data_IF_586979066164
#
_entry.id   IF_586979066164
#
_cell.length_a   1.000
_cell.length_b   1.000
_cell.length_c   1.000
_cell.angle_alpha   90.00
_cell.angle_beta   90.00
_cell.angle_gamma   90.00
#
_symmetry.space_group_name_H-M   'P 1'
#
loop_
_entity.id
_entity.type
_entity.pdbx_description
1 polymer ?
#
# COMPACT_ATOMS: atom_id res chain seq x y z
N UNK A 1 -1.98 20.59 -9.30
CA UNK A 1 -2.75 19.20 -9.27
C UNK A 1 -4.09 19.79 -8.96
N UNK A 2 -4.78 18.43 -9.90
CA UNK A 2 -6.56 18.97 -10.23
C UNK A 2 -7.31 17.62 -9.69
N UNK A 3 -8.16 17.82 -8.99
CA UNK A 3 -9.05 16.52 -8.60
C UNK A 3 -10.12 16.75 -8.73
N UNK A 4 -10.52 15.52 -9.48
CA UNK A 4 -11.41 14.50 -10.15
C UNK A 4 -12.50 14.10 -9.39
N UNK A 5 -13.43 14.95 -8.93
CA UNK A 5 -14.55 13.65 -7.65
C UNK A 5 -16.00 13.09 -8.10
N UNK A 6 -16.18 11.73 -8.01
CA UNK A 6 -17.39 10.81 -8.44
C UNK A 6 -18.24 11.45 -7.09
N UNK A 7 -19.86 11.62 -7.98
CA UNK A 7 -20.63 11.69 -6.77
C UNK A 7 -22.11 11.39 -7.79
N UNK A 8 -22.47 9.99 -7.13
CA UNK A 8 -22.23 9.22 -6.47
C UNK A 8 -20.39 8.58 -6.70
N UNK A 9 -20.11 7.96 -5.72
CA UNK A 9 -18.84 6.86 -6.11
C UNK A 9 -19.19 5.81 -6.97
N UNK A 10 -18.43 5.42 -7.56
CA UNK A 10 -18.45 3.99 -8.68
C UNK A 10 -18.47 3.07 -7.90
N UNK A 11 -19.00 2.00 -7.40
CA UNK A 11 -19.09 0.82 -6.75
C UNK A 11 -18.40 -0.32 -7.23
N UNK A 12 -18.16 -1.12 -7.07
CA UNK A 12 -17.03 -2.48 -7.64
C UNK A 12 -17.05 -3.42 -6.75
N UNK A 13 -17.44 -4.84 -7.07
CA UNK A 13 -16.96 -5.68 -6.17
C UNK A 13 -15.56 -6.42 -6.45
N UNK A 14 -14.73 -6.64 -5.04
CA UNK A 14 -13.78 -7.07 -4.88
C UNK A 14 -13.83 -8.54 -4.29
N UNK A 15 -12.83 -8.75 -4.17
CA UNK A 15 -12.28 -10.29 -3.37
C UNK A 15 -12.13 -11.83 -3.82
N UNK A 16 -11.83 -12.77 -3.24
CA UNK A 16 -11.50 -13.65 -3.70
C UNK A 16 -13.08 -14.87 -3.37
N UNK A 17 -13.04 -15.59 -2.06
CA UNK A 17 -14.36 -15.96 -1.61
C UNK A 17 -15.39 -15.07 -1.01
N UNK A 18 -14.64 -14.21 -0.05
CA UNK A 18 -15.46 -12.81 0.33
C UNK A 18 -15.48 -11.85 -0.11
N UNK A 19 -16.96 -11.36 -0.61
CA UNK A 19 -16.90 -10.51 -2.07
C UNK A 19 -16.70 -9.47 -1.23
N UNK A 20 -16.17 -8.17 -1.06
CA UNK A 20 -16.41 -6.55 -0.36
C UNK A 20 -16.84 -5.79 -1.70
N UNK A 21 -17.26 -4.50 -1.25
CA UNK A 21 -17.47 -3.37 -2.14
C UNK A 21 -16.33 -2.57 -1.91
N UNK A 22 -15.57 -1.95 -3.24
CA UNK A 22 -14.86 -0.46 -2.93
C UNK A 22 -15.38 0.25 -3.79
N UNK A 23 -15.47 1.49 -3.14
CA UNK A 23 -15.95 3.17 -3.73
C UNK A 23 -14.22 3.57 -4.50
N UNK A 24 -14.89 3.81 -5.68
CA UNK A 24 -13.54 4.38 -6.62
C UNK A 24 -14.23 5.75 -6.51
N UNK A 25 -14.32 7.04 -5.79
CA UNK A 25 -14.20 8.70 -5.47
C UNK A 25 -14.28 9.30 -5.97
N UNK A 26 -13.49 9.40 -7.12
CA UNK A 26 -12.40 10.29 -7.82
C UNK A 26 -11.00 9.75 -8.35
N UNK A 27 -10.39 10.48 -9.05
CA UNK A 27 -8.81 10.61 -9.32
C UNK A 27 -8.32 12.03 -9.18
N UNK A 28 -7.07 11.90 -8.62
CA UNK A 28 -6.37 12.87 -8.09
C UNK A 28 -4.59 13.17 -9.63
N UNK A 29 -4.93 14.12 -10.31
CA UNK A 29 -3.84 14.46 -11.77
C UNK A 29 -3.19 15.08 -10.77
N UNK A 30 -1.68 14.90 -11.07
CA UNK A 30 -0.28 16.02 -9.91
C UNK A 30 0.58 16.17 -11.03
N UNK A 31 0.94 17.35 -11.49
CA UNK A 31 1.93 18.06 -11.81
C UNK A 31 3.78 17.11 -11.35
N UNK A 32 4.55 17.40 -12.36
CA UNK A 32 5.87 16.77 -11.73
C UNK A 32 6.67 17.83 -10.16
N UNK A 33 6.80 17.17 -9.43
CA UNK A 33 7.22 17.87 -7.96
C UNK A 33 5.89 18.10 -7.37
N UNK A 34 5.11 17.72 -7.27
CA UNK A 34 3.30 17.76 -6.43
C UNK A 34 3.48 16.48 -5.54
N UNK A 35 3.16 16.72 -4.37
CA UNK A 35 2.66 15.76 -3.59
C UNK A 35 1.44 15.86 -2.48
N UNK A 36 0.95 14.15 -2.49
CA UNK A 36 -0.43 14.42 -1.36
C UNK A 36 0.05 14.14 -0.97
N UNK A 37 -0.73 14.03 0.50
CA UNK A 37 -0.76 12.90 1.82
C UNK A 37 -2.08 12.60 1.98
N UNK A 38 -2.44 10.80 2.08
CA UNK A 38 -3.40 10.71 2.62
C UNK A 38 -3.19 10.29 4.12
N UNK A 39 -4.75 10.05 4.90
CA UNK A 39 -4.38 10.47 6.24
C UNK A 39 -5.53 8.91 6.50
N UNK A 40 -5.13 8.40 7.70
CA UNK A 40 -5.83 7.73 8.06
C UNK A 40 -6.53 8.50 9.41
N UNK A 41 -7.65 7.60 10.27
CA UNK A 41 -7.97 7.95 11.09
C UNK A 41 -7.80 8.09 12.27
N UNK A 42 -6.68 7.48 12.03
CA UNK A 42 -5.65 7.71 13.76
C UNK A 42 -4.39 8.53 13.45
N UNK A 43 -4.38 9.40 12.28
CA UNK A 43 -3.06 10.12 12.21
C UNK A 43 -2.49 9.56 11.25
N UNK A 44 -2.41 8.21 10.76
CA UNK A 44 -1.37 7.61 10.07
C UNK A 44 -1.35 8.57 8.90
N UNK A 45 -0.27 8.51 8.11
CA UNK A 45 0.46 9.05 7.23
C UNK A 45 0.77 8.38 5.94
N UNK A 46 0.24 8.69 4.42
CA UNK A 46 0.72 8.09 2.97
C UNK A 46 1.08 9.07 2.19
N UNK A 47 2.61 9.42 1.81
CA UNK A 47 2.53 10.38 1.11
C UNK A 47 2.62 10.05 -0.14
N UNK A 48 2.51 10.17 -1.44
CA UNK A 48 2.67 10.09 -2.84
C UNK A 48 2.89 11.34 -3.76
N UNK A 49 3.97 11.22 -4.38
CA UNK A 49 4.85 12.34 -5.23
C UNK A 49 5.05 11.90 -6.47
N UNK A 50 4.50 12.88 -7.66
CA UNK A 50 4.64 12.47 -8.52
C UNK A 50 6.38 13.33 -9.15
N UNK A 51 6.71 12.61 -9.84
CA UNK A 51 8.12 13.20 -10.36
C UNK A 51 7.93 13.00 -12.08
N UNK A 52 9.00 13.49 -13.01
CA UNK A 52 8.45 13.73 -14.23
C UNK A 52 9.10 12.52 -14.74
N UNK A 53 9.85 11.28 -13.86
CA UNK A 53 9.83 10.46 -14.52
C UNK A 53 8.99 8.98 -13.85
N UNK A 54 7.85 9.51 -13.17
CA UNK A 54 6.77 8.21 -12.43
C UNK A 54 6.09 9.03 -11.13
N UNK A 55 6.44 7.94 -10.23
CA UNK A 55 6.07 8.29 -8.68
C UNK A 55 7.05 7.81 -8.11
N UNK A 56 7.35 8.26 -6.59
CA UNK A 56 7.52 8.31 -5.53
C UNK A 56 6.71 7.65 -4.85
N UNK A 57 6.54 6.74 -4.98
CA UNK A 57 5.17 5.77 -4.39
C UNK A 57 4.77 5.42 -2.98
N UNK A 58 6.06 5.91 -2.00
CA UNK A 58 6.01 6.12 -0.83
C UNK A 58 7.06 6.49 -0.04
N UNK A 59 7.33 7.35 0.81
CA UNK A 59 8.45 7.41 2.00
C UNK A 59 8.88 6.46 1.99
N UNK A 60 10.12 6.27 2.73
CA UNK A 60 11.19 5.41 3.47
C UNK A 60 10.41 3.99 4.05
N UNK A 61 10.26 2.76 3.62
CA UNK A 61 9.50 1.45 4.76
C UNK A 61 9.69 1.27 5.73
N UNK A 62 11.44 1.46 6.12
CA UNK A 62 12.05 1.27 6.91
C UNK A 62 12.42 2.49 7.55
N UNK A 63 11.81 3.47 7.81
CA UNK A 63 11.67 5.08 8.12
C UNK A 63 11.01 5.79 8.13
N UNK A 64 10.42 6.68 7.61
CA UNK A 64 9.09 7.79 7.65
C UNK A 64 8.27 7.00 7.83
N UNK A 65 7.80 6.24 6.41
CA UNK A 65 6.35 5.69 7.07
C UNK A 65 6.03 4.86 8.10
N UNK A 66 7.28 3.82 8.40
CA UNK A 66 7.27 3.35 9.59
C UNK A 66 6.90 3.98 11.05
N UNK A 67 7.77 5.47 10.87
CA UNK A 67 7.49 6.76 11.51
C UNK A 67 5.80 6.92 11.77
N UNK A 68 5.39 7.08 10.79
CA UNK A 68 3.88 7.60 10.02
C UNK A 68 2.53 6.46 10.34
N UNK A 69 3.37 5.63 10.94
CA UNK A 69 2.02 4.49 11.47
C UNK A 69 1.82 3.52 10.97
N UNK A 70 2.61 3.62 9.49
CA UNK A 70 1.85 2.54 8.49
C UNK A 70 3.38 2.19 8.32
N UNK A 71 2.90 0.32 8.55
CA UNK A 71 3.94 -0.64 7.85
C UNK A 71 3.86 -1.13 6.52
N UNK A 72 5.03 -1.36 5.93
CA UNK A 72 5.28 -2.13 4.29
C UNK A 72 5.20 -3.54 4.15
N UNK A 73 4.27 -4.23 3.57
CA UNK A 73 4.48 -5.46 3.20
C UNK A 73 4.35 -5.67 1.36
N UNK A 74 5.35 -6.56 1.35
CA UNK A 74 5.14 -7.32 -0.03
C UNK A 74 4.28 -8.92 0.16
N UNK A 75 3.39 -8.95 -0.44
CA UNK A 75 2.67 -10.25 -0.32
C UNK A 75 2.87 -10.69 -2.34
N UNK A 76 2.19 -12.32 -1.75
CA UNK A 76 1.90 -12.59 -3.18
C UNK A 76 0.53 -13.58 -3.18
N UNK A 77 0.03 -12.90 -4.24
CA UNK A 77 -1.31 -14.26 -3.97
C UNK A 77 -1.16 -15.16 -5.19
N UNK A 78 -2.27 -16.38 -5.07
CA UNK A 78 -2.17 -17.75 -5.65
C UNK A 78 -1.96 -17.98 -7.19
N UNK A 79 -1.93 -16.42 -7.88
CA UNK A 79 -1.85 -16.64 -9.40
C UNK A 79 -0.37 -16.14 -9.93
N UNK A 80 0.79 -15.70 -8.73
CA UNK A 80 2.11 -15.36 -8.56
C UNK A 80 2.05 -13.75 -8.86
N UNK A 81 1.15 -13.00 -8.68
CA UNK A 81 0.98 -11.75 -8.65
C UNK A 81 1.52 -11.25 -7.12
N UNK A 82 2.15 -10.20 -7.36
CA UNK A 82 3.02 -9.13 -6.16
C UNK A 82 2.04 -8.25 -5.80
N UNK A 83 2.31 -7.70 -4.83
CA UNK A 83 1.60 -6.46 -4.21
C UNK A 83 2.63 -5.81 -3.11
N UNK A 84 2.37 -4.49 -3.10
CA UNK A 84 2.49 -3.92 -1.81
C UNK A 84 1.83 -3.39 -0.94
N UNK A 85 1.44 -3.68 0.14
CA UNK A 85 0.37 -3.40 1.04
C UNK A 85 1.13 -2.71 2.16
N UNK A 86 0.07 -1.63 2.49
CA UNK A 86 0.32 -0.47 3.89
C UNK A 86 -0.44 -0.52 4.63
N UNK A 87 0.03 -1.15 6.43
CA UNK A 87 -0.83 -1.86 7.74
C UNK A 87 -0.84 -0.65 8.56
N UNK A 88 -1.92 -0.14 8.93
CA UNK A 88 -1.91 0.84 10.35
C UNK A 88 -1.12 -0.25 11.02
N UNK A 89 -0.48 0.02 11.89
CA UNK A 89 0.36 -0.05 12.82
C UNK A 89 -0.91 -0.68 13.98
N UNK A 90 -1.12 -1.82 14.76
CA UNK A 90 -1.88 -2.14 16.00
C UNK A 90 -2.91 -2.97 15.01
N UNK A 91 -2.89 -2.88 13.61
CA UNK A 91 -3.76 -3.63 12.77
C UNK A 91 -3.70 -5.17 12.25
N UNK A 92 -2.17 -5.07 12.44
CA UNK A 92 -1.70 -6.68 11.83
C UNK A 92 -2.64 -7.95 12.24
N UNK A 93 -3.34 -8.20 13.35
CA UNK A 93 -4.16 -9.03 13.25
C UNK A 93 -5.22 -9.13 12.27
N UNK A 94 -6.15 -8.19 11.69
CA UNK A 94 -7.12 -7.11 11.07
C UNK A 94 -6.59 -8.01 9.27
N UNK A 95 -4.85 -7.31 9.69
CA UNK A 95 -4.42 -7.72 8.21
C UNK A 95 -4.27 -9.16 8.33
N UNK A 96 -4.09 -9.76 9.16
CA UNK A 96 -3.98 -11.38 8.71
C UNK A 96 -4.98 -12.08 8.55
N UNK A 97 -6.23 -11.55 9.03
CA UNK A 97 -7.85 -12.15 8.28
C UNK A 97 -7.71 -11.67 6.96
N UNK A 98 -7.29 -10.76 6.56
CA UNK A 98 -7.37 -10.20 5.34
C UNK A 98 -6.58 -11.43 4.64
N UNK A 99 -4.88 -11.38 5.06
CA UNK A 99 -4.09 -12.60 4.03
C UNK A 99 -5.04 -13.97 3.79
N UNK A 100 -5.50 -14.54 5.03
CA UNK A 100 -6.57 -15.58 4.88
C UNK A 100 -7.42 -15.38 4.32
N UNK A 101 -8.77 -14.26 3.99
CA UNK A 101 -9.38 -14.55 3.63
C UNK A 101 -9.61 -14.20 1.74
N UNK A 102 -8.06 -13.79 1.02
CA UNK A 102 -7.88 -13.64 -0.27
C UNK A 102 -6.22 -14.15 -0.76
N UNK A 103 -6.61 -15.47 0.14
CA UNK A 103 -5.39 -16.47 0.25
C UNK A 103 -3.94 -16.03 -0.06
N UNK A 104 -3.36 -14.88 0.42
CA UNK A 104 -2.17 -14.37 0.21
C UNK A 104 -1.17 -14.92 0.91
N UNK A 105 -0.01 -14.82 0.31
CA UNK A 105 1.32 -14.97 0.69
C UNK A 105 1.93 -13.59 1.57
N UNK A 106 2.58 -13.71 2.37
CA UNK A 106 3.60 -12.63 2.77
C UNK A 106 4.67 -13.34 2.64
N UNK A 107 5.76 -12.37 1.74
CA UNK A 107 6.70 -12.52 0.81
C UNK A 107 7.82 -11.84 1.72
N UNK A 108 7.58 -11.08 2.38
CA UNK A 108 8.64 -9.82 3.28
C UNK A 108 7.96 -8.67 3.84
N UNK A 109 7.98 -8.26 5.31
CA UNK A 109 8.04 -7.17 5.71
C UNK A 109 8.70 -6.22 5.22
N UNK A 110 8.87 -4.93 4.47
CA UNK A 110 9.75 -4.01 3.74
C UNK A 110 10.01 -2.63 4.82
N UNK A 111 9.42 -3.31 6.10
CA UNK A 111 10.17 -2.43 7.33
C UNK A 111 10.89 -3.31 8.52
N UNK A 112 11.02 -4.82 7.87
CA UNK A 112 11.72 -5.66 8.83
C UNK A 112 13.80 -5.60 8.20
N UNK A 113 14.53 -4.85 8.91
CA UNK A 113 15.81 -5.21 8.29
C UNK A 113 15.89 -6.73 7.80
N UNK A 114 15.84 -7.60 8.67
CA UNK A 114 16.53 -9.08 8.49
C UNK A 114 15.58 -9.12 6.94
N UNK A 115 14.49 -9.45 6.97
CA UNK A 115 13.86 -9.40 5.18
C UNK A 115 14.34 -8.65 4.22
N UNK A 116 14.88 -7.26 4.89
CA UNK A 116 15.72 -6.58 3.81
C UNK A 116 16.68 -7.21 3.02
N UNK A 117 18.00 -7.42 4.51
CA UNK A 117 19.04 -8.02 3.87
C UNK A 117 18.87 -8.86 3.39
N UNK A 118 18.02 -10.39 3.66
CA UNK A 118 17.55 -11.23 2.52
C UNK A 118 17.46 -10.93 1.55
N UNK A 119 16.49 -10.42 1.31
CA UNK A 119 16.30 -9.69 -0.45
C UNK A 119 17.15 -9.13 -0.69
N UNK A 120 18.01 -8.34 -0.29
CA UNK A 120 19.42 -7.62 -0.75
C UNK A 120 20.41 -8.91 -0.62
N UNK A 121 20.49 -9.87 0.15
CA UNK A 121 21.90 -11.03 -0.17
C UNK A 121 20.86 -11.64 -1.81
N UNK A 122 19.78 -11.96 -1.60
CA UNK A 122 19.45 -13.07 -3.22
C UNK A 122 19.04 -12.21 -4.02
N UNK A 123 19.60 -11.16 -4.56
CA UNK A 123 19.73 -10.41 -5.34
C UNK A 123 21.10 -9.81 -5.59
N UNK A 124 21.65 -9.54 -4.66
CA UNK A 124 23.55 -9.36 -5.21
C UNK A 124 23.85 -10.42 -5.67
N UNK A 125 23.96 -10.07 -7.32
CA UNK A 125 25.25 -11.27 -8.15
C UNK A 125 26.57 -10.91 -7.32
#
# INVERSE_FOLDING_TARGET
>A
MKLFTKQPPREFEVGFDKKGIIRDCGTLELDADEQVTLLTEKGGEYDVVRKVWGFYATPSTNGRLSGFGLRTVLVKNRVNRHFVLLVEKGHEPEFQNYVADEPLTIVAWLDNPEHLEKIGKAIAL
#
